data_IF_213235129349
#
_entry.id   IF_213235129349
#
_cell.length_a   1.000
_cell.length_b   1.000
_cell.length_c   1.000
_cell.angle_alpha   90.00
_cell.angle_beta   90.00
_cell.angle_gamma   90.00
#
_symmetry.space_group_name_H-M   'P 1'
#
loop_
_entity.id
_entity.type
_entity.pdbx_description
1 polymer ?
#
# COMPACT_ATOMS: atom_id res chain seq x y z
N UNK A 1 12.13 -6.35 3.92
CA UNK A 1 11.62 -7.43 3.81
C UNK A 1 10.61 -7.40 3.84
N UNK A 2 9.14 -8.51 3.06
CA UNK A 2 8.16 -8.38 3.02
C UNK A 2 7.65 -9.90 3.57
N UNK A 3 6.74 -9.86 4.36
CA UNK A 3 6.33 -10.66 4.74
C UNK A 3 5.56 -11.45 3.83
N UNK A 4 5.72 -12.69 3.24
CA UNK A 4 4.48 -13.77 2.87
C UNK A 4 3.87 -14.33 3.52
N UNK A 5 2.72 -14.40 3.64
CA UNK A 5 1.43 -15.42 3.91
C UNK A 5 0.78 -15.90 3.21
N UNK A 6 0.54 -17.46 3.14
CA UNK A 6 0.26 -18.27 2.32
C UNK A 6 -1.32 -18.58 3.12
N UNK A 7 -2.50 -18.52 2.06
CA UNK A 7 -3.64 -19.04 2.63
C UNK A 7 -3.89 -20.52 3.03
N UNK A 8 -4.83 -21.00 3.71
CA UNK A 8 -5.08 -22.31 3.78
C UNK A 8 -6.43 -22.40 2.87
N UNK A 9 -6.93 -23.43 2.21
CA UNK A 9 -8.69 -23.51 2.29
C UNK A 9 -9.04 -22.71 3.09
N UNK A 10 -10.28 -22.36 2.21
CA UNK A 10 -11.56 -21.47 2.63
C UNK A 10 -12.02 -22.71 4.45
N UNK A 11 -12.46 -21.93 5.27
CA UNK A 11 -12.79 -22.54 6.59
C UNK A 11 -13.80 -21.37 7.29
N UNK A 12 -14.73 -21.84 7.81
CA UNK A 12 -15.76 -21.03 8.46
C UNK A 12 -15.29 -21.00 10.26
N UNK A 13 -15.20 -19.77 10.37
CA UNK A 13 -14.62 -19.84 12.03
C UNK A 13 -15.64 -18.74 12.72
N UNK A 14 -15.94 -19.73 13.81
CA UNK A 14 -17.13 -18.93 15.05
C UNK A 14 -17.31 -18.09 15.91
N UNK A 15 -15.48 -18.48 16.54
CA UNK A 15 -15.07 -17.60 17.54
C UNK A 15 -13.65 -17.12 16.77
N UNK A 16 -13.20 -16.26 16.33
CA UNK A 16 -11.85 -15.67 15.39
C UNK A 16 -11.74 -14.78 16.24
N UNK A 17 -10.70 -14.89 17.01
CA UNK A 17 -10.32 -13.18 18.01
C UNK A 17 -10.08 -12.28 17.51
N UNK A 18 -10.34 -11.83 15.87
CA UNK A 18 -9.82 -10.82 15.40
C UNK A 18 -11.81 -10.75 14.65
N UNK A 19 -12.64 -11.02 14.91
CA UNK A 19 -14.09 -11.17 14.61
C UNK A 19 -14.07 -11.46 13.23
N UNK A 20 -13.36 -13.14 12.45
CA UNK A 20 -14.04 -12.64 11.17
C UNK A 20 -14.63 -14.29 11.46
N UNK A 21 -15.56 -13.96 10.57
CA UNK A 21 -16.61 -14.83 9.94
C UNK A 21 -16.04 -16.64 9.22
N UNK A 22 -14.79 -16.05 8.63
CA UNK A 22 -14.05 -17.17 7.47
C UNK A 22 -12.78 -16.62 7.40
N UNK A 23 -11.76 -17.98 7.55
CA UNK A 23 -10.85 -17.88 6.85
C UNK A 23 -10.09 -18.45 6.06
N UNK A 24 -8.70 -18.91 5.79
CA UNK A 24 -8.22 -19.11 4.30
C UNK A 24 -9.09 -18.37 3.13
N UNK A 25 -8.88 -18.79 2.09
CA UNK A 25 -9.12 -18.79 0.55
C UNK A 25 -10.13 -19.17 0.04
N UNK A 26 -11.03 -18.63 -0.95
CA UNK A 26 -12.05 -19.26 -2.00
C UNK A 26 -11.80 -18.23 -3.20
N UNK A 27 -12.56 -19.10 -4.96
CA UNK A 27 -12.51 -18.39 -5.79
C UNK A 27 -12.94 -17.05 -5.16
N UNK A 28 -12.70 -16.13 -6.28
CA UNK A 28 -13.15 -14.49 -5.96
C UNK A 28 -13.38 -13.98 -5.48
N UNK A 29 -12.38 -14.34 -3.89
CA UNK A 29 -12.11 -12.89 -3.22
C UNK A 29 -11.48 -11.59 -3.86
N UNK A 30 -12.12 -10.85 -3.46
CA UNK A 30 -11.38 -9.89 -3.76
C UNK A 30 -9.70 -9.53 -2.93
N UNK A 31 -9.29 -8.64 -3.27
CA UNK A 31 -7.98 -8.00 -2.81
C UNK A 31 -8.05 -7.62 -1.37
N UNK A 32 -9.08 -7.44 -0.71
CA UNK A 32 -9.39 -6.71 0.58
C UNK A 32 -9.77 -8.28 1.16
N UNK A 33 -11.17 -8.28 0.76
CA UNK A 33 -10.94 -9.96 1.54
C UNK A 33 -9.53 -11.11 1.96
N UNK A 34 -8.75 -11.30 0.62
CA UNK A 34 -8.03 -11.45 0.98
C UNK A 34 -6.76 -11.13 1.95
N UNK A 35 -6.90 -9.95 1.76
CA UNK A 35 -6.03 -9.55 3.30
C UNK A 35 -6.47 -9.32 4.23
N UNK A 36 -8.06 -9.62 4.46
CA UNK A 36 -8.83 -9.66 5.81
C UNK A 36 -8.18 -11.19 6.09
N UNK A 37 -8.52 -12.28 5.29
CA UNK A 37 -8.04 -13.71 5.90
C UNK A 37 -6.73 -13.36 5.98
N UNK A 38 -5.29 -12.83 5.25
CA UNK A 38 -4.13 -12.81 5.42
C UNK A 38 -3.61 -12.23 6.64
N UNK A 39 -4.15 -11.16 7.18
CA UNK A 39 -3.69 -10.38 8.20
C UNK A 39 -3.99 -11.13 9.33
N UNK A 40 -4.16 -12.01 9.95
CA UNK A 40 -4.66 -13.18 10.69
C UNK A 40 -3.42 -13.17 11.92
N UNK A 41 -3.82 -14.14 12.67
CA UNK A 41 -2.99 -14.68 13.96
C UNK A 41 -2.52 -15.38 13.57
N UNK A 42 -0.95 -14.84 13.55
CA UNK A 42 0.17 -15.53 13.33
C UNK A 42 1.50 -15.63 14.52
N UNK A 43 1.96 -16.99 14.30
CA UNK A 43 3.33 -16.69 15.26
C UNK A 43 4.52 -16.54 14.56
N UNK A 44 4.39 -14.98 14.51
CA UNK A 44 5.11 -14.03 14.23
C UNK A 44 6.47 -13.69 15.16
N UNK A 45 7.74 -13.51 14.27
CA UNK A 45 9.10 -12.96 15.53
C UNK A 45 8.38 -11.14 15.44
N UNK A 46 8.44 -11.14 16.78
CA UNK A 46 8.38 -9.50 17.17
C UNK A 46 9.49 -8.46 16.46
N UNK A 47 10.72 -8.96 16.36
CA UNK A 47 11.84 -8.07 16.27
C UNK A 47 11.91 -7.74 14.81
N UNK A 48 11.63 -8.88 13.66
CA UNK A 48 11.68 -8.85 12.39
C UNK A 48 10.54 -8.09 12.37
N UNK A 49 8.87 -8.81 12.53
CA UNK A 49 7.39 -8.39 12.15
C UNK A 49 7.17 -6.77 12.18
N UNK A 50 7.70 -6.59 12.97
CA UNK A 50 7.81 -4.95 13.84
C UNK A 50 8.28 -4.17 12.88
N UNK A 51 9.38 -4.45 12.12
CA UNK A 51 10.36 -3.76 10.72
C UNK A 51 10.14 -3.56 9.35
N UNK A 52 9.09 -4.71 9.37
CA UNK A 52 8.69 -4.82 8.16
C UNK A 52 7.40 -4.27 7.71
N UNK A 53 7.38 -3.48 6.30
CA UNK A 53 6.20 -2.75 6.05
C UNK A 53 5.37 -2.82 5.45
N UNK A 54 5.20 -4.08 4.35
CA UNK A 54 4.69 -4.80 3.42
C UNK A 54 4.40 -6.14 3.96
N UNK A 55 3.04 -6.86 3.30
CA UNK A 55 2.99 -8.26 3.17
C UNK A 55 2.34 -8.36 1.91
N UNK A 56 2.91 -9.47 1.46
CA UNK A 56 2.10 -10.45 0.35
C UNK A 56 0.96 -11.39 1.16
N UNK A 57 0.07 -11.67 0.50
CA UNK A 57 -0.60 -12.97 0.77
C UNK A 57 -1.03 -13.77 -0.76
N UNK A 58 -0.50 -14.57 -0.43
CA UNK A 58 -0.53 -15.88 -1.59
C UNK A 58 -1.62 -17.15 -1.25
N UNK A 59 -2.35 -17.10 -2.50
CA UNK A 59 -3.73 -17.53 -2.27
C UNK A 59 -2.95 -19.54 -2.51
N UNK A 60 -3.96 -20.81 -2.03
CA UNK A 60 -3.26 -21.99 -2.32
C UNK A 60 -2.78 -22.52 -3.86
N UNK A 61 -3.92 -21.66 -4.52
CA UNK A 61 -2.51 -21.99 -6.07
C UNK A 61 -1.26 -21.24 -6.32
N UNK A 62 -0.70 -20.48 -5.20
CA UNK A 62 0.52 -20.00 -5.36
C UNK A 62 0.88 -18.23 -6.07
N UNK A 63 -0.42 -18.12 -6.52
CA UNK A 63 -0.70 -16.72 -6.67
C UNK A 63 -0.51 -15.82 -5.84
N UNK A 64 -0.13 -14.12 -5.77
CA UNK A 64 -0.32 -13.70 -4.74
C UNK A 64 -1.40 -12.62 -5.10
N UNK A 65 -2.85 -12.98 -4.00
CA UNK A 65 -4.23 -12.44 -4.33
C UNK A 65 -4.10 -10.93 -3.36
N UNK A 66 -3.51 -10.54 -2.65
CA UNK A 66 -2.96 -9.23 -2.24
C UNK A 66 -1.59 -8.53 -1.83
N UNK A 67 -1.25 -7.61 -2.27
CA UNK A 67 -0.24 -6.77 -1.57
C UNK A 67 -0.66 -5.64 -0.55
N UNK A 68 -0.27 -5.47 0.63
CA UNK A 68 -0.30 -4.83 1.32
C UNK A 68 0.65 -4.01 2.18
N UNK A 69 0.33 -2.47 2.66
CA UNK A 69 1.22 -1.88 4.03
C UNK A 69 0.83 -2.38 5.14
N UNK A 70 1.88 -2.88 6.13
CA UNK A 70 1.76 -3.14 7.59
C UNK A 70 1.83 -1.86 8.07
N UNK A 71 0.71 -1.73 9.04
CA UNK A 71 1.06 -0.39 9.84
C UNK A 71 1.45 -0.34 11.07
N UNK A 72 0.81 -1.33 11.52
CA UNK A 72 1.50 -2.00 13.34
C UNK A 72 1.15 -3.29 12.90
N UNK A 73 1.93 -4.13 14.09
CA UNK A 73 1.48 -5.70 14.56
C UNK A 73 0.90 -5.61 16.06
N UNK A 74 -0.29 -6.29 16.09
CA UNK A 74 -1.15 -5.94 16.93
C UNK A 74 -0.79 -7.59 17.80
N UNK A 75 -0.39 -7.63 19.13
CA UNK A 75 -0.12 -8.91 19.84
C UNK A 75 -1.78 -9.52 20.59
N UNK A 76 -1.96 -10.75 20.04
CA UNK A 76 -2.96 -11.77 20.51
C UNK A 76 -2.20 -12.81 21.11
N UNK A 77 -1.93 -12.70 22.78
CA UNK A 77 -1.45 -14.21 23.19
C UNK A 77 -0.37 -14.13 22.66
N UNK A 78 0.14 -15.45 22.29
CA UNK A 78 1.28 -16.02 21.49
C UNK A 78 1.45 -15.63 20.46
N UNK A 79 0.41 -14.89 19.75
CA UNK A 79 0.31 -14.72 18.14
C UNK A 79 0.31 -13.18 17.69
N UNK A 80 0.03 -12.83 16.40
CA UNK A 80 0.12 -11.24 16.31
C UNK A 80 -1.07 -11.23 14.58
N UNK A 81 -1.75 -10.04 14.97
CA UNK A 81 -1.86 -9.60 13.79
C UNK A 81 -1.45 -8.53 13.27
N UNK A 82 -1.51 -8.94 11.59
CA UNK A 82 -1.29 -7.65 10.97
C UNK A 82 -2.02 -6.65 10.82
N UNK A 83 -1.97 -5.47 11.14
CA UNK A 83 -2.91 -4.52 10.72
C UNK A 83 -2.30 -3.45 9.93
N UNK A 84 -2.83 -2.99 8.64
CA UNK A 84 -2.17 -2.16 7.69
C UNK A 84 -4.09 -2.09 6.38
N UNK A 85 -3.15 -1.90 5.51
CA UNK A 85 -4.32 -1.54 4.17
C UNK A 85 -4.26 -2.26 2.72
N UNK A 86 -4.66 -2.58 1.86
CA UNK A 86 -4.27 -3.24 0.69
C UNK A 86 -3.93 -1.69 -0.03
N UNK A 87 -2.60 -2.49 -0.99
CA UNK A 87 -2.02 -1.26 -1.95
C UNK A 87 -2.55 -0.86 -3.22
N UNK A 88 -2.69 0.58 -3.04
CA UNK A 88 -3.86 1.00 -4.02
C UNK A 88 -3.33 0.59 -5.69
N UNK A 89 -3.81 1.23 -7.04
CA UNK A 89 -3.54 0.79 -8.24
C UNK A 89 -2.40 1.96 -8.48
N UNK A 90 -1.27 1.31 -9.16
CA UNK A 90 0.03 2.51 -9.28
C UNK A 90 0.91 2.73 -8.39
N UNK A 91 0.73 1.75 -7.17
CA UNK A 91 1.82 0.84 -6.11
C UNK A 91 2.74 0.27 -6.82
N UNK A 92 3.72 0.63 -6.95
CA UNK A 92 4.91 -1.07 -7.21
C UNK A 92 5.11 -1.99 -7.09
N UNK A 93 4.61 -2.34 -5.50
CA UNK A 93 4.80 -3.87 -5.15
C UNK A 93 3.32 -4.30 -5.40
N UNK A 94 2.44 -3.46 -5.49
CA UNK A 94 1.03 -3.95 -6.05
C UNK A 94 0.95 -4.56 -7.55
N UNK A 95 1.25 -3.74 -8.60
CA UNK A 95 1.26 -3.95 -9.64
C UNK A 95 2.22 -5.09 -10.25
N UNK A 96 3.53 -4.98 -9.43
CA UNK A 96 4.65 -5.99 -9.91
C UNK A 96 4.04 -7.18 -9.42
N UNK A 97 3.53 -8.10 -8.00
CA UNK A 97 3.26 -8.85 -7.76
C UNK A 97 1.83 -9.36 -7.72
N UNK A 98 0.64 -8.55 -7.57
CA UNK A 98 -0.67 -9.19 -7.61
C UNK A 98 -0.93 -9.98 -9.29
N UNK A 99 -1.75 -11.03 -8.39
CA UNK A 99 -1.46 -12.07 -9.97
C UNK A 99 -0.33 -12.65 -10.43
N UNK A 100 0.78 -12.68 -9.84
CA UNK A 100 2.08 -13.18 -10.21
C UNK A 100 2.16 -14.66 -9.19
N UNK A 101 2.78 -15.01 -9.45
CA UNK A 101 3.52 -15.97 -9.01
C UNK A 101 3.97 -16.11 -7.28
N UNK A 102 4.27 -16.05 -6.41
CA UNK A 102 4.57 -15.75 -4.96
C UNK A 102 6.31 -15.88 -5.19
N UNK A 103 6.79 -14.67 -5.33
CA UNK A 103 8.39 -14.81 -5.64
C UNK A 103 8.85 -15.25 -4.06
N UNK A 104 8.55 -15.24 -3.18
CA UNK A 104 9.51 -16.20 -2.05
C UNK A 104 8.50 -17.35 -1.88
N UNK A 105 8.35 -18.25 -3.15
CA UNK A 105 8.01 -19.80 -3.19
C UNK A 105 9.54 -20.42 -2.46
N UNK A 106 8.79 -21.51 -1.39
CA UNK A 106 10.16 -22.36 -0.44
C UNK A 106 9.19 -23.51 -0.58
N UNK A 107 10.24 -24.41 -0.31
CA UNK A 107 9.81 -25.68 0.41
C UNK A 107 9.34 -25.64 1.73
N UNK A 108 9.09 -24.86 2.46
CA UNK A 108 8.78 -24.80 3.73
C UNK A 108 7.49 -25.10 3.77
N UNK A 109 6.57 -25.46 4.77
CA UNK A 109 4.72 -25.96 4.98
C UNK A 109 4.75 -24.95 5.74
N UNK A 110 5.96 -23.63 6.32
CA UNK A 110 5.71 -22.67 7.17
C UNK A 110 4.45 -21.46 6.59
N UNK A 111 3.09 -21.38 6.76
CA UNK A 111 2.40 -20.23 6.18
C UNK A 111 3.17 -18.85 6.12
N UNK A 112 4.01 -18.52 6.98
CA UNK A 112 5.00 -17.51 7.76
C UNK A 112 6.39 -17.85 6.22
N UNK A 113 6.56 -16.46 5.61
CA UNK A 113 8.42 -16.55 5.06
C UNK A 113 8.33 -15.05 4.90
N UNK A 114 9.82 -14.46 5.40
CA UNK A 114 10.00 -13.02 5.32
C UNK A 114 11.34 -13.47 3.98
N UNK A 115 11.59 -12.14 3.24
CA UNK A 115 12.49 -12.54 1.99
C UNK A 115 12.30 -10.97 1.52
N UNK A 116 13.35 -10.26 0.78
CA UNK A 116 13.77 -9.24 0.10
C UNK A 116 12.96 -9.01 -1.34
N UNK A 117 12.24 -8.19 -1.34
CA UNK A 117 11.81 -7.93 -2.57
C UNK A 117 12.21 -6.84 -3.66
N UNK A 118 13.12 -6.93 -4.17
CA UNK A 118 13.31 -5.33 -5.04
C UNK A 118 12.89 -4.60 -5.29
N UNK A 119 11.39 -4.45 -5.71
CA UNK A 119 10.36 -3.41 -5.57
C UNK A 119 10.32 -2.50 -4.05
N UNK A 120 10.30 -3.63 -2.96
CA UNK A 120 10.50 -2.86 -1.49
C UNK A 120 11.46 -1.84 -1.22
N UNK A 121 12.90 -2.41 -1.62
CA UNK A 121 14.40 -2.22 -1.61
C UNK A 121 14.41 -0.25 -2.75
N UNK A 122 13.75 -0.25 -3.58
CA UNK A 122 13.49 0.86 -4.17
C UNK A 122 12.43 1.82 -3.28
N UNK A 123 11.50 1.21 -2.63
CA UNK A 123 10.39 2.19 -1.41
C UNK A 123 11.17 2.61 -0.17
N UNK A 124 12.46 2.05 0.32
CA UNK A 124 12.64 2.33 1.52
C UNK A 124 13.67 3.50 1.10
N UNK A 125 14.38 3.47 0.09
CA UNK A 125 14.73 5.26 -0.60
C UNK A 125 14.50 6.28 -0.95
N UNK A 126 13.16 6.06 -0.85
CA UNK A 126 11.84 7.28 -1.25
C UNK A 126 12.13 8.05 0.32
N UNK A 127 11.89 9.73 -0.42
CA UNK A 127 11.60 10.65 0.54
C UNK A 127 10.42 11.61 0.20
N UNK A 128 9.60 11.97 1.18
CA UNK A 128 8.01 12.34 0.79
C UNK A 128 8.09 13.88 0.07
N UNK A 129 7.66 13.65 -0.88
CA UNK A 129 7.40 14.37 -2.08
C UNK A 129 6.74 16.02 -1.24
N UNK A 130 6.28 16.16 -0.30
CA UNK A 130 6.31 17.34 0.45
C UNK A 130 7.30 18.11 0.47
N UNK A 131 8.83 17.38 -0.05
CA UNK A 131 9.91 18.03 0.54
C UNK A 131 10.65 17.96 1.76
N UNK A 132 9.82 17.17 2.58
CA UNK A 132 10.65 17.02 4.48
C UNK A 132 11.72 16.67 4.86
N UNK A 133 12.18 15.85 3.47
CA UNK A 133 12.99 14.86 3.52
C UNK A 133 12.99 13.51 4.38
N UNK A 134 11.87 13.33 5.04
CA UNK A 134 11.29 12.30 5.70
C UNK A 134 11.40 11.04 5.09
N UNK A 135 12.13 10.05 5.05
CA UNK A 135 11.95 8.59 4.56
C UNK A 135 10.05 8.18 4.46
N UNK A 136 9.73 7.75 3.28
CA UNK A 136 8.32 7.17 3.27
C UNK A 136 8.31 6.19 2.01
N UNK A 137 7.59 5.08 2.38
CA UNK A 137 7.13 4.51 1.14
C UNK A 137 6.24 4.55 0.35
N UNK A 138 5.25 5.45 0.29
CA UNK A 138 4.52 6.25 -0.07
C UNK A 138 5.12 7.82 -0.63
N UNK A 139 4.05 8.08 -1.92
CA UNK A 139 4.60 9.49 -2.43
C UNK A 139 4.60 10.46 -0.90
N UNK A 140 3.99 10.63 -0.31
CA UNK A 140 3.50 11.29 0.87
C UNK A 140 3.94 10.49 1.90
N UNK A 141 4.33 11.27 3.54
CA UNK A 141 4.04 10.58 4.43
C UNK A 141 2.87 10.99 4.76
N UNK A 142 1.56 10.22 5.47
CA UNK A 142 0.01 10.60 6.18
C UNK A 142 0.37 11.48 6.20
N UNK A 143 -1.09 12.76 5.50
CA UNK A 143 -1.42 13.99 5.62
C UNK A 143 -0.59 14.81 5.17
N UNK A 144 0.59 14.40 4.79
CA UNK A 144 1.81 15.61 4.65
C UNK A 144 1.00 16.05 2.54
N UNK A 145 0.48 14.93 2.15
CA UNK A 145 -0.38 15.35 0.48
C UNK A 145 -0.83 16.38 0.79
N UNK A 146 -2.11 17.04 1.71
CA UNK A 146 -3.29 18.03 2.05
C UNK A 146 -2.38 19.10 2.14
N UNK A 147 -0.65 18.72 3.25
CA UNK A 147 -0.48 19.82 3.93
C UNK A 147 0.46 20.86 2.91
N UNK A 148 0.88 19.29 2.26
CA UNK A 148 2.49 19.86 1.16
C UNK A 148 1.33 20.97 0.13
N UNK A 149 -0.08 20.54 -0.43
CA UNK A 149 -1.07 21.80 -1.01
C UNK A 149 -0.90 23.16 -0.56
N UNK A 150 -1.51 22.75 0.95
CA UNK A 150 -1.65 24.05 1.50
C UNK A 150 -0.57 24.92 1.76
N UNK A 151 0.68 24.62 2.23
CA UNK A 151 1.70 24.96 2.08
C UNK A 151 2.18 25.88 0.93
N UNK A 152 1.86 25.23 -0.33
CA UNK A 152 2.24 25.88 -1.46
C UNK A 152 0.86 27.14 -1.98
N UNK A 153 -0.17 26.37 -1.57
CA UNK A 153 -1.16 28.00 -1.59
C UNK A 153 -1.02 29.05 -0.88
N UNK A 154 -0.53 28.87 0.53
CA UNK A 154 -0.05 29.88 0.71
C UNK A 154 1.14 31.07 0.70
N UNK A 155 2.35 29.83 -0.06
CA UNK A 155 3.37 30.64 0.01
C UNK A 155 3.30 31.46 -1.32
N UNK A 156 2.38 30.86 -2.35
CA UNK A 156 2.61 31.51 -3.82
C UNK A 156 1.20 32.32 -3.87
N UNK A 157 0.25 32.02 -3.05
CA UNK A 157 -1.21 32.84 -3.63
C UNK A 157 -2.29 33.26 -2.04
N UNK A 158 -0.57 33.70 -1.45
CA UNK A 158 -0.70 34.44 0.23
C UNK A 158 -2.19 34.05 0.47
N UNK A 159 -1.99 32.32 0.82
CA UNK A 159 -3.17 31.37 1.45
C UNK A 159 -4.88 31.94 0.37
N UNK A 160 -4.99 32.45 -0.51
CA UNK A 160 -6.27 32.63 -1.32
C UNK A 160 -5.98 30.71 -2.58
N UNK A 161 -7.34 30.23 -1.81
CA UNK A 161 -7.05 28.78 -3.02
C UNK A 161 -8.25 29.23 -4.15
N UNK A 162 -9.11 30.39 -4.60
CA UNK A 162 -9.64 30.88 -5.48
C UNK A 162 -8.48 31.42 -6.44
N UNK A 163 -7.20 32.12 -6.22
CA UNK A 163 -6.26 32.02 -6.61
C UNK A 163 -5.62 31.42 -7.52
N UNK A 164 -5.23 30.44 -6.95
CA UNK A 164 -4.66 29.31 -7.07
C UNK A 164 -5.33 28.13 -8.15
N UNK A 165 -6.43 28.48 -7.93
CA UNK A 165 -7.51 27.55 -8.91
C UNK A 165 -7.66 28.62 -10.36
N UNK A 166 -7.98 29.57 -10.13
CA UNK A 166 -7.74 30.39 -11.28
C UNK A 166 -6.31 30.10 -11.88
N UNK A 167 -5.51 30.51 -11.43
CA UNK A 167 -4.13 30.02 -11.63
C UNK A 167 -4.11 28.80 -12.70
N UNK A 168 -4.45 27.48 -11.92
CA UNK A 168 -4.16 26.63 -12.05
C UNK A 168 -5.29 26.20 -13.40
N UNK A 169 -6.85 26.42 -13.80
CA UNK A 169 -6.76 26.70 -14.96
C UNK A 169 -7.05 27.33 -15.98
N UNK A 170 -6.33 28.58 -15.62
CA UNK A 170 -5.04 29.33 -16.57
C UNK A 170 -4.37 28.54 -17.09
N UNK A 171 -3.73 28.11 -16.75
CA UNK A 171 -2.32 27.16 -16.71
C UNK A 171 -3.03 26.23 -17.89
N UNK A 172 -3.85 25.18 -17.29
CA UNK A 172 -4.19 23.75 -17.91
C UNK A 172 -4.64 24.41 -19.59
N UNK A 173 -5.62 25.55 -19.62
CA UNK A 173 -6.46 26.01 -20.63
C UNK A 173 -5.04 26.36 -22.17
N UNK A 174 -3.62 26.40 -21.68
CA UNK A 174 -3.00 26.80 -22.73
C UNK A 174 -3.04 28.25 -23.60
N UNK A 175 -1.88 28.49 -23.71
CA UNK A 175 -1.71 29.85 -24.21
C UNK A 175 -2.96 30.09 -25.37
N UNK A 176 -3.80 30.96 -25.32
CA UNK A 176 -4.75 31.38 -26.28
C UNK A 176 -4.20 32.15 -27.97
N UNK A 177 -4.25 31.71 -28.74
CA UNK A 177 -3.66 31.77 -29.91
C UNK A 177 -3.55 33.89 -30.13
N UNK A 178 -2.78 34.46 -30.04
CA UNK A 178 -3.01 35.42 -30.47
C UNK A 178 -3.93 36.01 -31.45
N UNK A 179 -4.69 36.94 -31.63
CA UNK A 179 -5.74 37.49 -32.61
C UNK A 179 -5.00 37.98 -34.02
N UNK A 180 -3.45 38.40 -33.65
CA UNK A 180 -2.54 39.52 -34.63
C UNK A 180 -2.31 38.31 -36.08
N UNK A 181 -2.95 37.48 -36.01
CA UNK A 181 -2.42 36.56 -37.56
C UNK A 181 -2.95 36.73 -38.62
N UNK A 182 -4.58 37.26 -38.61
CA UNK A 182 -4.93 38.17 -39.81
C UNK A 182 -4.16 39.45 -40.56
N UNK A 183 -2.93 39.10 -41.53
CA UNK A 183 -2.72 39.78 -42.65
C UNK A 183 -3.91 39.35 -43.70
N UNK A 184 -3.88 40.65 -44.32
CA UNK A 184 -4.52 40.72 -45.57
C UNK A 184 -4.63 39.81 -46.54
#
# INVERSE_FOLDING_TARGET
MAIRVKLGRYERADDDPLGRARLGWFPRMTEQEIWDAGRGLWRLNQNVAGRERFALVVTPEGLVGAAAEIRSVTPYGDRKALDGAVLGPGHPLRDAYVGRPDPLANNSQNRITYGALPEEAALRDLTCACGCGTPTTAEFVAGHDVRAVRDRVRRHFAGSTADFLTWLDDALAGPTPNPSSRTR
#
